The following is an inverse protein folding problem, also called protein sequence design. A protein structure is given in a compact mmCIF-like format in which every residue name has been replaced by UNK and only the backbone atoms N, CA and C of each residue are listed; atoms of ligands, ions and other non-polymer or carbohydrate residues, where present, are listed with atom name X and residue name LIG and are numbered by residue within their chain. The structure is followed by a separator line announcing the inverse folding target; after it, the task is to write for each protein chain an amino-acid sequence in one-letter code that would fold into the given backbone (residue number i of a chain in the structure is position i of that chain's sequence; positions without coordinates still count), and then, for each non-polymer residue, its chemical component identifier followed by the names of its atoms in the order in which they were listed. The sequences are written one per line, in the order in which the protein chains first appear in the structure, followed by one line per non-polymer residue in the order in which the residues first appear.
data_IF_073326278357
#
_entry.id   IF_073326278357
#
_cell.length_a   1.000
_cell.length_b   1.000
_cell.length_c   1.000
_cell.angle_alpha   90.00
_cell.angle_beta   90.00
_cell.angle_gamma   90.00
#
_symmetry.space_group_name_H-M   'P 1'
#
loop_
_entity.id
_entity.type
_entity.pdbx_description
1 polymer ?
#
# COMPACT_ATOMS: atom_id res chain seq x y z
N UNK A 1 2.07 10.42 23.85
CA UNK A 1 1.69 10.98 22.34
C UNK A 1 3.61 10.86 21.87
N UNK A 2 3.50 9.89 20.90
CA UNK A 2 4.86 9.44 20.50
C UNK A 2 5.06 10.67 18.78
N UNK A 3 5.17 11.65 19.17
CA UNK A 3 6.00 12.63 17.80
C UNK A 3 7.06 11.85 17.20
N UNK A 4 6.98 10.31 16.56
CA UNK A 4 7.91 9.70 15.95
C UNK A 4 8.51 11.03 14.88
N UNK A 5 9.79 11.27 14.47
CA UNK A 5 10.51 11.49 13.32
C UNK A 5 10.12 11.31 12.06
N UNK A 6 8.98 11.49 11.63
CA UNK A 6 8.32 11.01 10.46
C UNK A 6 8.63 10.79 9.27
N UNK A 7 9.56 12.39 8.86
CA UNK A 7 10.84 12.50 8.24
C UNK A 7 11.94 11.01 8.23
N UNK A 8 12.23 9.90 8.98
CA UNK A 8 13.16 9.57 9.31
C UNK A 8 12.44 7.96 8.63
N UNK A 9 10.91 7.97 9.20
CA UNK A 9 10.49 6.90 9.04
C UNK A 9 9.93 6.53 7.40
N UNK A 10 9.74 7.85 6.64
CA UNK A 10 9.44 7.68 5.67
C UNK A 10 10.70 7.62 4.54
N UNK A 11 12.11 8.07 5.04
CA UNK A 11 13.07 7.54 4.54
C UNK A 11 13.26 5.97 4.39
N UNK A 12 12.64 5.14 4.97
CA UNK A 12 12.76 3.93 5.37
C UNK A 12 11.13 3.02 4.55
N UNK A 13 10.56 3.89 3.61
CA UNK A 13 9.24 3.04 3.20
C UNK A 13 10.52 2.50 1.68
N UNK A 14 11.39 2.62 1.17
CA UNK A 14 12.25 2.23 0.30
C UNK A 14 12.77 1.13 0.67
N UNK A 15 13.29 1.17 1.61
CA UNK A 15 13.81 -0.03 2.45
C UNK A 15 13.11 -1.36 2.35
N UNK A 16 11.96 -1.13 2.73
CA UNK A 16 10.72 -1.43 2.91
C UNK A 16 10.45 -2.17 1.43
N UNK A 17 9.86 -1.26 0.53
CA UNK A 17 9.47 -2.08 -0.63
C UNK A 17 10.77 -2.61 -1.23
N UNK A 18 12.33 -2.65 -1.42
CA UNK A 18 13.05 -3.08 -1.78
C UNK A 18 13.20 -4.90 -0.70
N UNK A 19 13.07 -4.61 0.93
CA UNK A 19 13.03 -6.08 1.00
C UNK A 19 11.92 -6.95 0.81
N UNK A 20 10.53 -6.28 0.41
CA UNK A 20 9.78 -6.75 0.12
C UNK A 20 9.53 -7.99 -0.76
N UNK A 21 10.08 -6.98 -1.88
CA UNK A 21 10.25 -7.72 -3.30
C UNK A 21 11.55 -8.45 -3.08
N UNK A 22 12.58 -8.58 -2.80
CA UNK A 22 13.28 -9.43 -2.21
C UNK A 22 13.40 -10.76 -1.61
N UNK A 23 12.53 -10.58 -0.17
CA UNK A 23 11.84 -11.73 0.38
C UNK A 23 10.58 -12.84 -0.18
N UNK A 24 10.30 -11.83 -0.77
CA UNK A 24 8.80 -12.36 -1.78
C UNK A 24 8.67 -12.19 -3.26
N UNK A 25 10.23 -13.36 -3.58
CA UNK A 25 10.51 -12.65 -5.21
C UNK A 25 8.82 -12.98 -5.97
N UNK A 26 8.74 -12.23 -6.96
CA UNK A 26 7.33 -12.04 -7.74
C UNK A 26 6.21 -11.38 -7.23
N UNK A 27 6.37 -10.32 -5.94
CA UNK A 27 5.72 -9.42 -5.81
C UNK A 27 5.99 -8.48 -6.45
N UNK A 28 4.70 -7.63 -6.98
CA UNK A 28 4.58 -6.02 -7.03
C UNK A 28 4.88 -5.00 -6.06
N UNK A 29 5.65 -4.15 -5.78
CA UNK A 29 5.66 -3.19 -5.46
C UNK A 29 5.45 -1.52 -5.97
N UNK A 30 4.58 -1.10 -6.32
CA UNK A 30 4.52 0.40 -6.44
C UNK A 30 4.71 1.84 -5.57
N UNK A 31 5.46 2.61 -5.77
CA UNK A 31 5.91 3.69 -4.53
C UNK A 31 5.67 4.79 -5.52
N UNK A 32 4.24 5.52 -4.98
CA UNK A 32 4.76 7.27 -5.77
C UNK A 32 4.45 8.05 -4.54
N UNK A 33 5.45 9.00 -5.35
CA UNK A 33 6.14 10.27 -4.36
C UNK A 33 5.38 11.78 -5.16
N UNK A 34 5.17 13.18 -4.44
CA UNK A 34 5.18 13.73 -5.39
C UNK A 34 6.07 14.52 -4.91
N UNK A 35 7.02 15.12 -5.82
CA UNK A 35 8.88 15.96 -5.60
C UNK A 35 7.65 17.64 -5.99
N UNK A 36 7.81 18.78 -5.30
CA UNK A 36 8.11 20.07 -5.18
C UNK A 36 8.27 20.34 -6.31
N UNK A 37 7.88 21.28 -7.17
CA UNK A 37 8.80 21.99 -8.56
C UNK A 37 10.04 23.38 -7.10
N UNK A 38 10.79 22.88 -6.43
CA UNK A 38 11.12 24.21 -5.70
C UNK A 38 12.86 23.74 -5.33
N UNK A 39 13.80 24.25 -5.47
CA UNK A 39 15.01 23.56 -5.39
C UNK A 39 14.94 22.94 -3.71
N UNK A 40 16.03 22.14 -3.85
CA UNK A 40 15.53 21.09 -2.58
C UNK A 40 14.76 21.16 -2.06
N UNK A 41 13.47 20.69 -2.48
CA UNK A 41 12.30 19.77 -2.33
C UNK A 41 12.06 18.61 -1.70
N UNK A 42 11.65 18.17 -0.19
CA UNK A 42 12.01 16.69 -0.10
C UNK A 42 10.18 16.13 -0.31
N UNK A 43 10.97 15.10 -1.36
CA UNK A 43 9.57 14.20 -1.69
C UNK A 43 8.48 13.60 -0.93
N UNK A 44 7.42 14.33 -1.08
CA UNK A 44 6.20 13.46 -0.15
C UNK A 44 5.72 12.34 -0.56
N UNK A 45 5.15 12.04 0.47
CA UNK A 45 4.75 10.37 0.10
C UNK A 45 3.07 10.61 -0.85
N UNK A 46 2.85 9.92 -1.72
CA UNK A 46 1.75 9.99 -2.06
C UNK A 46 0.58 8.72 -2.16
N UNK A 47 0.90 7.69 -2.86
CA UNK A 47 1.22 6.41 -2.86
C UNK A 47 1.82 5.57 -2.76
N UNK A 48 1.25 3.93 -2.31
CA UNK A 48 1.97 2.51 -2.06
C UNK A 48 0.66 1.57 -2.03
N UNK A 49 1.72 1.34 -3.25
CA UNK A 49 0.46 -0.51 -3.18
C UNK A 49 1.61 -1.88 -3.42
N UNK A 50 1.11 -2.30 -2.51
CA UNK A 50 2.23 -4.10 -2.51
C UNK A 50 1.00 -5.10 -2.76
N UNK A 51 1.44 -5.91 -3.65
CA UNK A 51 0.70 -7.37 -3.65
C UNK A 51 2.00 -8.89 -3.37
N UNK A 52 1.60 -9.27 -2.78
CA UNK A 52 2.54 -10.33 -2.23
C UNK A 52 1.79 -11.84 -3.64
N UNK A 53 3.27 -12.02 -4.06
CA UNK A 53 2.85 -13.12 -4.87
C UNK A 53 2.43 -14.31 -4.12
N UNK A 54 3.12 -14.81 -2.83
CA UNK A 54 3.01 -15.72 -1.34
C UNK A 54 1.28 -15.71 -1.38
N UNK A 55 0.75 -14.41 -1.28
CA UNK A 55 -0.56 -14.49 -0.83
C UNK A 55 -1.63 -14.44 -2.04
N UNK A 56 -0.98 -14.14 -3.17
CA UNK A 56 -1.71 -14.19 -4.28
C UNK A 56 -1.92 -15.74 -4.65
N UNK A 57 -0.59 -16.80 -4.54
CA UNK A 57 -0.56 -17.95 -4.94
C UNK A 57 -1.75 -18.56 -3.81
N UNK A 58 -1.53 -18.58 -2.72
CA UNK A 58 -2.19 -19.14 -1.44
C UNK A 58 -3.70 -18.81 -1.72
N UNK A 59 -4.07 -17.72 -2.05
CA UNK A 59 -5.51 -17.27 -2.62
C UNK A 59 -5.87 -18.12 -3.53
N UNK A 60 -4.93 -18.43 -4.54
CA UNK A 60 -5.59 -19.34 -5.86
C UNK A 60 -5.89 -20.45 -5.46
N UNK A 61 -4.62 -20.78 -4.77
CA UNK A 61 -5.18 -22.32 -4.69
C UNK A 61 -6.10 -22.95 -3.19
N UNK A 62 -6.46 -22.02 -2.55
CA UNK A 62 -7.39 -22.17 -1.21
C UNK A 62 -8.14 -21.59 -0.95
N UNK A 63 -8.95 -20.07 -1.46
CA UNK A 63 -9.80 -19.42 -1.17
C UNK A 63 -10.72 -19.78 -2.39
N UNK A 64 -11.82 -19.41 -1.85
CA UNK A 64 -12.99 -18.89 -3.14
C UNK A 64 -12.90 -17.87 -4.16
N UNK A 65 -12.78 -18.53 -5.27
CA UNK A 65 -12.70 -16.99 -6.41
C UNK A 65 -13.07 -15.69 -6.84
N UNK A 66 -13.46 -15.09 -5.31
CA UNK A 66 -14.40 -13.80 -5.21
C UNK A 66 -13.34 -13.16 -4.23
N UNK A 67 -13.27 -11.79 -4.18
CA UNK A 67 -12.15 -10.66 -4.11
C UNK A 67 -13.55 -9.67 -3.59
N UNK A 68 -13.08 -9.60 -2.46
CA UNK A 68 -13.89 -7.80 -2.32
C UNK A 68 -12.96 -7.05 -1.87
N UNK A 69 -12.99 -5.75 -2.07
CA UNK A 69 -12.23 -4.75 -1.44
C UNK A 69 -13.04 -3.85 -0.98
N UNK A 70 -12.38 -3.36 0.25
CA UNK A 70 -13.00 -2.23 1.28
C UNK A 70 -11.57 -1.00 2.12
N UNK A 71 -11.93 -0.16 2.32
CA UNK A 71 -11.00 0.77 2.37
C UNK A 71 -11.47 1.13 4.39
N UNK A 72 -10.00 1.54 4.92
CA UNK A 72 -10.39 2.16 6.38
C UNK A 72 -9.71 3.38 6.04
N UNK A 73 -9.97 4.84 6.74
CA UNK A 73 -9.17 5.83 6.99
C UNK A 73 -8.30 5.73 8.19
N UNK A 74 -6.75 5.81 7.84
CA UNK A 74 -5.48 6.24 8.28
C UNK A 74 -5.52 7.21 9.63
N UNK A 75 -5.21 6.62 10.87
CA UNK A 75 -5.09 7.95 11.73
C UNK A 75 -3.77 8.04 11.88
N UNK A 76 -2.98 9.40 11.79
CA UNK A 76 -1.65 9.67 11.85
C UNK A 76 -2.05 11.09 11.72
N UNK A 77 -0.19 11.97 11.22
CA UNK A 77 -0.19 12.92 10.42
C UNK A 77 -0.25 13.31 9.54
N UNK A 78 -0.40 12.39 8.31
CA UNK A 78 -0.87 12.41 7.24
C UNK A 78 -2.36 11.50 7.13
N UNK A 79 -3.56 12.22 6.67
CA UNK A 79 -5.09 12.14 6.03
C UNK A 79 -4.61 10.84 4.56
N UNK A 80 -5.59 10.27 4.87
CA UNK A 80 -5.16 9.27 4.16
C UNK A 80 -5.95 7.85 3.98
N UNK A 81 -6.29 6.59 3.35
CA UNK A 81 -7.09 5.79 3.47
C UNK A 81 -6.06 4.46 3.12
N UNK A 82 -6.05 3.55 4.04
CA UNK A 82 -6.01 2.03 3.27
C UNK A 82 -7.23 1.22 2.90
N UNK A 83 -6.79 0.62 1.33
CA UNK A 83 -7.32 0.02 0.47
C UNK A 83 -6.76 -1.50 0.80
N UNK A 84 -7.95 -2.36 0.73
CA UNK A 84 -7.31 -3.76 1.25
C UNK A 84 -8.14 -4.85 0.75
N UNK A 85 -7.86 -6.29 0.52
CA UNK A 85 -8.63 -7.19 0.00
C UNK A 85 -9.17 -7.79 0.95
N UNK A 86 -10.55 -8.46 0.80
CA UNK A 86 -10.94 -9.09 1.53
C UNK A 86 -11.48 -10.90 0.64
N UNK A 87 -11.40 -11.83 1.40
CA UNK A 87 -11.57 -12.84 0.90
C UNK A 87 -13.46 -13.49 0.44
N UNK A 88 -13.45 -14.57 -0.20
CA UNK A 88 -15.26 -15.00 0.22
C UNK A 88 -15.98 -15.05 1.42
N UNK A 89 -14.88 -15.00 2.50
CA UNK A 89 -15.88 -15.20 3.66
C UNK A 89 -15.82 -14.22 4.66
N UNK A 90 -15.61 -12.63 3.51
CA UNK A 90 -15.22 -11.08 4.10
C UNK A 90 -13.95 -11.34 5.51
N UNK A 91 -13.37 -12.15 5.27
CA UNK A 91 -11.96 -11.80 5.99
C UNK A 91 -11.16 -11.40 5.05
N UNK A 92 -10.10 -10.68 5.98
CA UNK A 92 -8.84 -9.49 5.58
C UNK A 92 -7.73 -10.83 5.25
N UNK A 93 -7.87 -11.11 3.57
CA UNK A 93 -6.66 -11.77 2.68
C UNK A 93 -6.04 -11.07 2.25
N UNK A 94 -4.58 -10.33 2.56
CA UNK A 94 -3.87 -9.11 1.93
C UNK A 94 -3.10 -10.15 0.66
N UNK A 95 -3.70 -10.02 -0.05
CA UNK A 95 -3.43 -10.13 -1.47
C UNK A 95 -2.44 -9.37 -2.07
N UNK A 96 -3.37 -8.17 -2.22
CA UNK A 96 -2.60 -6.85 -1.95
C UNK A 96 -3.29 -5.64 -0.86
N UNK A 97 -2.51 -4.15 -0.68
CA UNK A 97 -2.99 -3.37 -0.36
C UNK A 97 -2.37 -2.48 -0.76
N UNK A 98 -2.91 -1.21 -0.87
CA UNK A 98 -2.60 -0.21 -1.28
C UNK A 98 -3.13 1.14 -0.06
N UNK A 99 -1.97 2.19 0.01
CA UNK A 99 -2.26 3.20 0.80
C UNK A 99 -2.54 4.37 -0.18
N UNK A 100 -3.53 5.35 -0.16
CA UNK A 100 -4.20 6.53 -0.86
C UNK A 100 -4.72 7.75 -0.11
N UNK A 101 -4.28 8.74 -0.98
CA UNK A 101 -4.84 9.96 -0.41
C UNK A 101 -6.36 10.24 -0.15
N UNK A 102 -7.10 9.02 -0.84
CA UNK A 102 -8.27 8.83 -0.38
C UNK A 102 -8.84 8.15 -1.07
N UNK A 103 -10.11 7.70 -0.89
CA UNK A 103 -10.96 6.76 -1.97
C UNK A 103 -11.78 7.85 -3.08
N UNK A 104 -10.77 8.18 -4.05
CA UNK A 104 -11.33 8.57 -5.41
C UNK A 104 -11.13 7.67 -6.28
N UNK A 105 -11.80 7.79 -7.53
CA UNK A 105 -11.75 7.07 -8.83
C UNK A 105 -10.57 7.24 -9.52
N UNK A 106 -9.62 8.23 -9.40
CA UNK A 106 -8.18 8.06 -9.80
C UNK A 106 -7.58 6.70 -8.59
N UNK A 107 -7.62 6.86 -7.39
CA UNK A 107 -6.52 6.50 -6.74
C UNK A 107 -7.13 4.94 -6.90
N UNK A 108 -8.40 4.66 -7.53
CA UNK A 108 -9.26 2.82 -7.75
C UNK A 108 -8.51 2.96 -8.96
N UNK A 109 -8.49 3.96 -10.04
CA UNK A 109 -7.81 3.34 -11.36
C UNK A 109 -6.61 3.32 -11.42
N UNK A 110 -5.61 3.66 -10.37
CA UNK A 110 -4.24 3.45 -9.60
C UNK A 110 -3.91 1.68 -9.21
N UNK A 111 -4.80 1.82 -8.22
CA UNK A 111 -4.52 0.06 -7.65
C UNK A 111 -4.93 -0.75 -8.15
N UNK A 112 -5.50 -0.88 -9.20
CA UNK A 112 -6.26 -1.96 -10.41
C UNK A 112 -4.98 -2.23 -11.40
#
# INVERSE_FOLDING_TARGET
MIHGKYIKQFKKVWDYTHELLKCNRGSSVKLLTDTPSIPNAIPVFQRLYVCSDACRRGFVAGCRPFIGVDGCFLKGPTEGQLLEWKDGNDQMYPIAFAVVEGETKESWEWFF
#
